data_IF_011148714432
#
_entry.id   IF_011148714432
#
_cell.length_a   1.000
_cell.length_b   1.000
_cell.length_c   1.000
_cell.angle_alpha   90.00
_cell.angle_beta   90.00
_cell.angle_gamma   90.00
#
_symmetry.space_group_name_H-M   'P 1'
#
loop_
_entity.id
_entity.type
_entity.pdbx_description
1 polymer ?
#
# COMPACT_ATOMS: atom_id res chain seq x y z
N UNK A 1 41.97 3.06 -8.78
CA UNK A 1 41.11 3.89 -7.60
C UNK A 1 39.79 3.29 -7.85
N UNK A 2 39.35 3.27 -6.46
CA UNK A 2 38.17 2.08 -5.96
C UNK A 2 37.39 2.84 -6.25
N UNK A 3 36.37 3.05 -7.33
CA UNK A 3 34.87 3.17 -7.67
C UNK A 3 34.02 3.06 -6.04
N UNK A 4 34.10 4.55 -5.52
CA UNK A 4 32.53 4.79 -4.72
C UNK A 4 31.26 4.53 -5.78
N UNK A 5 29.98 3.66 -5.13
CA UNK A 5 28.55 3.77 -5.87
C UNK A 5 28.21 4.62 -5.80
N UNK A 6 28.59 6.36 -5.26
CA UNK A 6 28.34 7.48 -5.69
C UNK A 6 28.64 7.87 -7.44
N UNK A 7 30.82 7.89 -7.34
CA UNK A 7 31.13 8.17 -8.38
C UNK A 7 31.03 7.37 -9.52
N UNK A 8 30.44 6.27 -9.53
CA UNK A 8 29.77 4.96 -10.72
C UNK A 8 28.24 5.72 -10.83
N UNK A 9 27.71 6.53 -10.21
CA UNK A 9 26.19 6.92 -10.58
C UNK A 9 26.59 8.25 -10.76
N UNK A 10 27.30 9.42 -10.54
CA UNK A 10 27.59 10.55 -11.25
C UNK A 10 28.37 10.10 -12.80
N UNK A 11 29.09 9.21 -12.79
CA UNK A 11 29.83 8.90 -14.15
C UNK A 11 28.52 8.37 -14.77
N UNK A 12 27.92 7.43 -14.54
CA UNK A 12 26.61 6.66 -15.36
C UNK A 12 25.26 7.34 -15.42
N UNK A 13 25.43 8.70 -14.73
CA UNK A 13 23.99 9.63 -14.70
C UNK A 13 23.25 9.50 -15.88
N UNK A 14 24.00 10.15 -17.46
CA UNK A 14 23.33 10.16 -18.64
C UNK A 14 22.77 8.67 -19.24
N UNK A 15 23.13 7.60 -18.79
CA UNK A 15 22.64 6.31 -18.89
C UNK A 15 21.42 5.92 -18.13
N UNK A 16 21.68 5.86 -17.06
CA UNK A 16 20.43 6.03 -15.69
C UNK A 16 19.65 6.66 -16.26
N UNK A 17 19.11 8.10 -16.96
CA UNK A 17 18.29 8.71 -17.07
C UNK A 17 17.76 8.54 -18.33
N UNK A 18 18.77 7.89 -19.51
CA UNK A 18 17.56 7.39 -20.54
C UNK A 18 17.00 6.56 -20.29
N UNK A 19 17.17 5.51 -20.01
CA UNK A 19 17.08 4.26 -19.65
C UNK A 19 15.44 4.64 -18.31
N UNK A 20 15.56 5.43 -17.02
CA UNK A 20 14.70 6.06 -16.84
C UNK A 20 13.15 6.62 -17.50
N UNK A 21 13.88 7.49 -19.02
CA UNK A 21 12.20 7.49 -19.69
C UNK A 21 11.97 6.67 -20.59
N UNK A 22 12.83 5.47 -20.87
CA UNK A 22 12.27 4.71 -21.84
C UNK A 22 11.13 3.43 -21.64
N UNK A 23 11.85 3.02 -20.21
CA UNK A 23 11.15 2.46 -18.92
C UNK A 23 9.93 2.75 -18.62
N UNK A 24 8.88 2.78 -19.27
CA UNK A 24 7.71 3.27 -18.38
C UNK A 24 7.05 5.03 -18.28
N UNK A 25 5.99 5.57 -18.62
CA UNK A 25 5.38 6.37 -18.38
C UNK A 25 4.55 6.05 -17.31
N UNK A 26 4.78 6.11 -16.06
CA UNK A 26 3.75 6.62 -15.19
C UNK A 26 4.46 5.46 -13.68
N UNK A 27 5.57 5.23 -13.80
CA UNK A 27 5.92 4.01 -12.46
C UNK A 27 7.31 4.53 -11.85
N UNK A 28 7.36 4.80 -10.67
CA UNK A 28 8.31 5.23 -9.70
C UNK A 28 8.98 5.79 -9.42
N UNK A 29 7.84 7.30 -9.57
CA UNK A 29 8.16 8.64 -8.01
C UNK A 29 7.05 8.53 -7.40
N UNK A 30 6.02 7.86 -7.47
CA UNK A 30 4.35 8.93 -6.75
C UNK A 30 4.36 8.61 -5.45
N UNK A 31 5.34 7.30 -5.15
CA UNK A 31 4.57 7.19 -3.55
C UNK A 31 6.06 7.75 -2.48
N UNK A 32 7.44 7.59 -2.91
CA UNK A 32 8.28 8.49 -1.86
C UNK A 32 8.09 9.94 -2.30
N UNK A 33 7.46 10.42 -3.42
CA UNK A 33 7.42 11.92 -3.79
C UNK A 33 5.69 12.51 -2.70
N UNK A 34 4.56 11.09 -2.86
CA UNK A 34 3.96 11.73 -2.00
C UNK A 34 4.36 11.66 -0.38
N UNK A 35 4.63 10.46 0.16
CA UNK A 35 5.46 11.11 1.39
C UNK A 35 6.11 12.20 1.74
N UNK A 36 6.93 12.29 0.82
CA UNK A 36 7.94 13.50 1.19
C UNK A 36 6.81 14.65 0.71
N UNK A 37 6.02 14.78 -0.45
CA UNK A 37 4.59 15.92 -0.14
C UNK A 37 3.94 16.12 1.18
N UNK A 38 3.45 14.52 1.47
CA UNK A 38 2.60 14.94 2.75
C UNK A 38 3.54 15.61 4.25
N UNK A 39 4.95 15.34 4.14
CA UNK A 39 5.47 15.75 5.22
C UNK A 39 5.43 17.46 4.97
N UNK A 40 6.06 17.68 3.99
CA UNK A 40 6.50 19.11 3.47
C UNK A 40 5.01 20.14 3.95
N UNK A 41 3.90 19.87 3.15
CA UNK A 41 2.45 20.21 3.45
C UNK A 41 1.88 20.31 4.73
N UNK A 42 2.34 19.08 5.90
CA UNK A 42 2.23 19.45 7.08
C UNK A 42 3.51 20.59 7.76
N UNK A 43 4.65 20.53 7.50
CA UNK A 43 5.33 21.09 7.97
C UNK A 43 5.05 22.62 7.61
N UNK A 44 4.66 23.05 6.42
CA UNK A 44 3.98 24.05 5.50
C UNK A 44 2.83 24.92 6.58
N UNK A 45 2.12 23.47 6.91
CA UNK A 45 1.22 24.03 7.13
C UNK A 45 1.16 25.11 9.01
N UNK A 46 2.05 24.28 9.93
CA UNK A 46 2.78 24.51 11.07
C UNK A 46 3.64 25.61 11.16
N UNK A 47 4.70 25.54 9.73
CA UNK A 47 4.96 27.25 9.63
C UNK A 47 4.37 28.37 9.48
N UNK A 48 3.25 28.15 8.98
CA UNK A 48 1.89 29.33 8.59
C UNK A 48 1.43 29.36 9.91
N UNK A 49 0.80 29.28 11.01
CA UNK A 49 0.59 29.00 12.11
C UNK A 49 1.13 29.68 12.98
N UNK A 50 2.86 29.31 13.32
CA UNK A 50 3.77 29.99 13.88
C UNK A 50 4.25 31.27 13.59
N UNK A 51 3.67 31.37 12.10
CA UNK A 51 4.33 33.11 11.22
C UNK A 51 2.76 33.73 12.24
N UNK A 52 1.62 33.39 12.17
CA UNK A 52 0.35 33.58 12.04
C UNK A 52 0.55 34.33 13.89
N UNK A 53 1.03 33.72 14.56
CA UNK A 53 1.07 34.16 15.70
C UNK A 53 2.39 34.85 15.61
N UNK A 54 3.91 34.97 15.12
CA UNK A 54 4.55 36.33 15.42
C UNK A 54 3.87 37.28 14.42
N UNK A 55 3.03 37.35 13.85
CA UNK A 55 2.46 38.35 13.55
C UNK A 55 1.61 39.25 14.82
N UNK A 56 0.87 38.38 15.08
CA UNK A 56 0.53 38.70 16.55
C UNK A 56 0.98 39.17 17.70
N UNK A 57 2.11 38.91 17.12
CA UNK A 57 3.66 39.61 18.18
C UNK A 57 4.36 40.29 17.83
N UNK A 58 3.68 41.12 17.04
CA UNK A 58 4.66 42.02 16.30
C UNK A 58 6.26 42.16 15.72
N UNK A 59 6.40 40.86 15.98
CA UNK A 59 8.03 40.02 15.77
C UNK A 59 8.11 40.13 14.41
N UNK A 60 9.33 40.92 13.41
CA UNK A 60 9.65 40.65 12.15
C UNK A 60 10.54 39.32 11.99
N UNK A 61 10.03 38.11 11.56
CA UNK A 61 11.23 37.05 11.34
C UNK A 61 11.85 37.25 9.81
N UNK A 62 12.99 37.50 10.57
CA UNK A 62 14.29 36.82 9.38
C UNK A 62 13.90 35.93 8.38
N UNK A 63 14.34 36.06 7.27
CA UNK A 63 14.85 34.74 6.46
C UNK A 63 14.99 33.52 7.40
N UNK A 64 16.15 34.02 8.33
CA UNK A 64 16.85 32.96 9.03
C UNK A 64 16.32 32.34 9.95
N UNK A 65 15.51 32.93 10.35
CA UNK A 65 14.50 32.27 11.60
C UNK A 65 13.07 31.44 10.93
N UNK A 66 12.58 32.04 10.00
CA UNK A 66 11.93 30.84 9.23
C UNK A 66 12.60 29.51 9.03
N UNK A 67 13.82 29.69 8.34
CA UNK A 67 14.45 28.62 7.89
C UNK A 67 14.86 27.49 9.19
N UNK A 68 15.48 28.06 10.16
CA UNK A 68 15.84 27.16 11.15
C UNK A 68 14.40 26.63 11.90
N UNK A 69 13.67 27.71 11.95
CA UNK A 69 12.09 26.59 12.43
C UNK A 69 11.27 25.45 11.78
N UNK A 70 11.62 26.26 9.84
CA UNK A 70 11.04 24.94 9.32
C UNK A 70 12.00 23.65 9.66
N UNK A 71 13.06 23.53 9.71
CA UNK A 71 14.16 22.82 9.61
C UNK A 71 13.52 21.79 11.04
N UNK A 72 13.84 22.89 12.20
CA UNK A 72 13.27 22.37 13.45
C UNK A 72 12.08 21.48 13.12
N UNK A 73 11.15 21.70 12.65
CA UNK A 73 9.47 21.25 12.95
C UNK A 73 9.58 19.95 11.22
N UNK A 74 10.51 20.22 11.02
CA UNK A 74 10.69 19.06 9.41
C UNK A 74 11.19 17.64 10.51
N UNK A 75 12.62 17.91 11.25
CA UNK A 75 12.83 17.23 12.42
C UNK A 75 11.82 15.84 13.27
N UNK A 76 11.13 16.89 14.05
CA UNK A 76 9.89 16.37 14.52
C UNK A 76 9.20 15.61 14.13
N UNK A 77 8.82 16.21 12.70
CA UNK A 77 7.66 15.31 12.00
C UNK A 77 8.54 14.40 11.23
N UNK A 78 9.73 13.89 10.92
CA UNK A 78 10.58 13.12 10.44
C UNK A 78 10.67 12.32 11.47
N UNK A 79 10.84 12.08 12.51
CA UNK A 79 11.14 10.82 13.59
C UNK A 79 9.38 10.48 14.02
N UNK A 80 8.58 11.05 13.50
CA UNK A 80 7.30 10.27 13.47
C UNK A 80 7.02 9.20 13.01
N UNK A 81 7.62 8.08 13.69
CA UNK A 81 7.92 6.68 13.63
C UNK A 81 6.66 6.18 12.86
N UNK A 82 6.05 5.83 12.21
CA UNK A 82 4.98 5.01 12.02
C UNK A 82 4.77 3.72 12.38
N UNK A 83 4.40 3.72 14.00
CA UNK A 83 3.96 2.05 14.36
C UNK A 83 3.15 1.45 14.03
N UNK A 84 3.01 0.49 13.67
CA UNK A 84 1.49 -0.31 13.03
C UNK A 84 1.42 -1.11 14.44
N UNK A 85 1.72 -0.20 15.96
CA UNK A 85 1.16 -0.76 17.31
C UNK A 85 -0.31 -1.23 16.64
N UNK A 86 -1.22 -2.00 18.25
CA UNK A 86 -1.82 -2.69 18.11
C UNK A 86 -3.42 -1.85 18.41
N UNK A 87 -3.05 -0.65 19.25
CA UNK A 87 -3.71 0.81 18.94
C UNK A 87 -4.30 1.65 17.53
N UNK A 88 -2.97 1.42 16.73
CA UNK A 88 -3.16 1.75 15.47
C UNK A 88 -4.05 0.64 14.47
N UNK A 89 -3.97 -0.55 14.92
CA UNK A 89 -4.48 -1.74 14.22
C UNK A 89 -6.21 -1.40 14.74
N UNK A 90 -5.95 -1.51 15.60
CA UNK A 90 -8.37 -0.84 16.30
C UNK A 90 -8.40 -0.03 15.33
N UNK A 91 -8.01 1.51 15.54
CA UNK A 91 -8.39 2.34 14.53
C UNK A 91 -8.38 2.08 13.40
N UNK A 92 -7.44 1.52 12.68
CA UNK A 92 -7.29 1.10 10.98
C UNK A 92 -8.90 0.67 11.01
N UNK A 93 -8.94 -0.98 11.38
CA UNK A 93 -9.97 -1.68 11.90
C UNK A 93 -11.66 -0.87 11.48
N UNK A 94 -11.79 0.14 12.86
CA UNK A 94 -12.77 0.60 12.67
C UNK A 94 -13.10 1.77 11.63
N UNK A 95 -12.05 2.30 11.73
CA UNK A 95 -12.40 3.22 10.11
C UNK A 95 -12.44 2.79 8.55
N UNK A 96 -11.82 1.44 8.62
CA UNK A 96 -12.12 0.79 7.38
C UNK A 96 -13.29 -0.19 7.51
N UNK A 97 -13.95 -0.29 8.49
CA UNK A 97 -15.18 -1.11 8.62
C UNK A 97 -15.46 -2.32 8.91
N UNK A 98 -14.19 -2.83 9.16
CA UNK A 98 -13.09 -4.15 8.90
C UNK A 98 -14.38 -4.90 10.24
N UNK A 99 -15.49 -4.92 10.32
CA UNK A 99 -16.25 -6.11 10.59
C UNK A 99 -15.22 -7.28 10.47
N UNK A 100 -14.58 -8.08 11.73
CA UNK A 100 -13.92 -9.53 11.86
C UNK A 100 -15.28 -10.69 11.11
N UNK A 101 -14.43 -10.32 9.61
CA UNK A 101 -15.13 -11.76 9.20
C UNK A 101 -14.73 -13.00 9.54
N UNK A 102 -15.89 -13.35 10.60
CA UNK A 102 -16.08 -14.65 11.57
C UNK A 102 -15.66 -15.33 9.55
N UNK A 103 -14.12 -15.93 9.77
CA UNK A 103 -14.75 -16.84 8.97
C UNK A 103 -15.70 -17.44 9.06
N UNK A 104 -16.60 -17.69 7.87
CA UNK A 104 -17.36 -18.57 7.61
C UNK A 104 -16.74 -20.01 7.39
N UNK A 105 -16.36 -20.15 8.11
CA UNK A 105 -15.39 -21.40 8.48
C UNK A 105 -17.02 -22.28 8.54
N UNK A 106 -17.24 -23.17 7.53
CA UNK A 106 -18.12 -24.12 7.09
C UNK A 106 -18.87 -24.62 9.03
N UNK A 107 -19.94 -24.10 8.25
CA UNK A 107 -21.33 -25.08 8.66
C UNK A 107 -22.47 -24.90 7.86
N UNK A 108 -22.27 -25.07 5.87
CA UNK A 108 -23.02 -25.52 6.25
C UNK A 108 -23.18 -27.33 6.30
N UNK A 109 -23.98 -26.83 7.74
CA UNK A 109 -24.93 -28.29 7.03
C UNK A 109 -25.53 -28.58 6.20
N UNK A 110 -24.90 -28.94 5.15
CA UNK A 110 -25.26 -29.65 4.25
C UNK A 110 -26.32 -30.84 4.47
N UNK A 111 -27.50 -31.31 4.20
CA UNK A 111 -28.37 -31.72 4.31
C UNK A 111 -28.21 -32.99 3.81
N UNK A 112 -28.06 -34.17 5.35
CA UNK A 112 -27.26 -35.34 5.45
C UNK A 112 -27.69 -36.13 3.64
N UNK A 113 -28.95 -35.89 3.63
CA UNK A 113 -29.66 -36.61 2.59
C UNK A 113 -29.06 -36.60 1.42
N UNK A 114 -29.02 -35.39 0.88
CA UNK A 114 -28.04 -34.58 -0.05
C UNK A 114 -26.83 -35.67 -0.25
N UNK A 115 -25.95 -35.71 0.52
CA UNK A 115 -24.65 -36.00 0.66
C UNK A 115 -24.73 -37.70 0.47
N UNK A 116 -26.05 -38.49 1.04
CA UNK A 116 -26.03 -39.96 0.79
C UNK A 116 -26.38 -39.88 -0.62
N UNK A 117 -27.44 -39.16 -1.47
CA UNK A 117 -27.76 -39.65 -2.43
C UNK A 117 -27.14 -39.06 -3.56
N UNK A 118 -25.66 -37.80 -4.07
CA UNK A 118 -24.78 -37.62 -4.69
C UNK A 118 -24.49 -38.78 -5.29
N UNK A 119 -23.18 -39.59 -4.35
CA UNK A 119 -23.03 -40.76 -4.77
C UNK A 119 -23.56 -41.96 -5.82
N UNK A 120 -24.80 -42.10 -5.33
CA UNK A 120 -25.79 -43.50 -6.20
C UNK A 120 -26.16 -42.65 -7.67
N UNK A 121 -26.35 -41.06 -7.32
CA UNK A 121 -26.45 -40.21 -8.85
C UNK A 121 -25.66 -40.61 -9.81
N UNK A 122 -24.61 -40.15 -9.25
CA UNK A 122 -23.20 -40.31 -9.80
C UNK A 122 -22.52 -41.74 -10.61
N UNK A 123 -23.06 -42.89 -9.89
CA UNK A 123 -22.79 -44.31 -10.28
C UNK A 123 -23.73 -44.20 -11.53
N UNK A 124 -25.08 -44.03 -11.28
CA UNK A 124 -25.89 -44.38 -12.52
C UNK A 124 -25.73 -43.46 -13.66
N UNK A 125 -25.16 -42.26 -13.53
CA UNK A 125 -24.52 -41.65 -14.49
C UNK A 125 -23.65 -42.26 -15.41
N UNK A 126 -22.68 -42.89 -14.56
CA UNK A 126 -21.14 -43.68 -15.33
C UNK A 126 -21.73 -45.06 -15.60
N UNK A 127 -22.65 -45.72 -15.36
CA UNK A 127 -23.21 -46.96 -15.95
C UNK A 127 -23.96 -46.54 -17.10
N UNK A 128 -24.85 -45.36 -17.40
CA UNK A 128 -25.03 -44.75 -18.82
C UNK A 128 -24.59 -44.82 -19.96
N UNK A 129 -23.36 -43.77 -19.09
CA UNK A 129 -22.68 -43.66 -20.37
C UNK A 129 -21.18 -44.64 -20.42
N UNK A 130 -21.10 -45.53 -20.12
CA UNK A 130 -20.47 -47.30 -20.15
C UNK A 130 -21.34 -47.84 -21.12
N UNK A 131 -22.21 -47.80 -21.86
CA UNK A 131 -23.43 -48.46 -21.88
C UNK A 131 -23.70 -47.66 -23.63
N UNK A 132 -23.31 -46.34 -23.34
CA UNK A 132 -23.07 -46.02 -24.93
C UNK A 132 -21.80 -45.67 -26.22
N UNK A 133 -20.99 -46.62 -25.49
CA UNK A 133 -19.54 -46.48 -25.98
C UNK A 133 -19.72 -48.42 -26.54
N UNK A 134 -20.85 -48.80 -26.95
CA UNK A 134 -20.80 -50.26 -28.30
C UNK A 134 -21.30 -49.49 -29.35
N UNK A 135 -20.94 -49.58 -30.86
CA UNK A 135 -21.66 -49.69 -32.39
C UNK A 135 -21.27 -48.38 -32.48
N UNK A 136 -20.28 -48.08 -33.48
CA UNK A 136 -20.30 -48.92 -34.51
C UNK A 136 -18.50 -48.48 -35.46
N UNK A 137 -17.37 -49.51 -35.45
CA UNK A 137 -16.63 -49.47 -36.47
C UNK A 137 -17.45 -50.05 -37.44
N UNK A 138 -17.40 -49.35 -38.68
CA UNK A 138 -17.77 -50.04 -39.94
C UNK A 138 -17.23 -48.68 -40.69
#
# INVERSE_FOLDING_TARGET
MNCTTVSAIVHNRDRIMAHVKDDAPGMKSTIINKKRGRIYEEMEQLLALWDERQNHQQASCSQEIIQEKALSLFEDLKDIEFKASQRWFMIFKQQQNLHSLKKQGESTSGDDVAAVEFPATLAKIIENNATQTNIQCC
#
